data_IF_263719924018
#
_entry.id   IF_263719924018
#
_cell.length_a   1.000
_cell.length_b   1.000
_cell.length_c   1.000
_cell.angle_alpha   90.00
_cell.angle_beta   90.00
_cell.angle_gamma   90.00
#
_symmetry.space_group_name_H-M   'P 1'
#
loop_
_entity.id
_entity.type
_entity.pdbx_description
1 polymer ?
#
# COMPACT_ATOMS: atom_id res chain seq x y z
N UNK A 1 -3.01 -7.09 13.25
CA UNK A 1 -3.33 -6.41 13.06
C UNK A 1 -4.74 -5.50 12.01
N UNK A 2 -4.94 -4.97 11.84
CA UNK A 2 -6.07 -3.89 10.20
C UNK A 2 -5.72 -2.92 9.88
N UNK A 3 -5.36 -2.19 9.12
CA UNK A 3 -5.48 -0.86 8.78
C UNK A 3 -6.86 -0.11 8.78
N UNK A 4 -5.59 0.80 9.47
CA UNK A 4 -7.13 2.21 10.42
C UNK A 4 -7.21 2.97 8.78
N UNK A 5 -8.56 3.15 9.83
CA UNK A 5 -8.98 4.69 8.71
C UNK A 5 -8.10 6.01 8.13
N UNK A 6 -7.88 5.92 9.21
CA UNK A 6 -6.35 6.99 8.69
C UNK A 6 -4.99 6.38 7.40
N UNK A 7 -4.55 4.84 7.85
CA UNK A 7 -4.26 4.56 6.72
C UNK A 7 -5.07 4.13 5.25
N UNK A 8 -6.10 4.18 5.45
CA UNK A 8 -6.85 3.74 4.16
C UNK A 8 -6.92 5.12 3.55
N UNK A 9 -7.08 6.18 3.95
CA UNK A 9 -7.38 7.68 3.74
C UNK A 9 -5.77 8.04 3.28
N UNK A 10 -4.53 7.71 3.68
CA UNK A 10 -3.19 7.77 3.31
C UNK A 10 -3.13 6.87 1.85
N UNK A 11 -3.19 5.61 1.95
CA UNK A 11 -2.99 5.00 1.15
C UNK A 11 -3.87 5.13 -0.37
N UNK A 12 -5.11 6.01 -0.04
CA UNK A 12 -5.75 6.38 -1.07
C UNK A 12 -5.17 7.53 -2.20
N UNK A 13 -4.54 8.44 -1.10
CA UNK A 13 -3.69 9.66 -1.68
C UNK A 13 -2.46 9.07 -2.60
N UNK A 14 -2.20 8.16 -2.02
CA UNK A 14 -0.47 8.05 -2.89
C UNK A 14 -0.71 7.14 -3.81
N UNK A 15 -1.63 6.04 -3.92
CA UNK A 15 -2.00 5.49 -5.35
C UNK A 15 -3.19 5.89 -6.24
N UNK A 16 -3.32 6.87 -5.35
CA UNK A 16 -4.90 7.49 -6.29
C UNK A 16 -6.42 6.78 -5.82
N UNK A 17 -7.31 7.51 -6.25
CA UNK A 17 -8.45 7.00 -6.31
C UNK A 17 -9.43 7.30 -7.55
N UNK A 18 -9.67 6.41 -8.62
CA UNK A 18 -10.53 6.75 -9.67
C UNK A 18 -11.99 6.13 -9.20
N UNK A 19 -12.74 7.06 -9.20
CA UNK A 19 -14.50 6.04 -8.76
C UNK A 19 -15.21 6.03 -10.33
N UNK A 20 -14.69 6.26 -11.11
CA UNK A 20 -14.96 5.78 -12.58
C UNK A 20 -13.99 4.81 -13.42
N UNK A 21 -14.37 3.49 -13.88
CA UNK A 21 -13.43 2.61 -14.43
C UNK A 21 -12.69 3.43 -15.61
N UNK A 22 -11.40 2.94 -15.42
CA UNK A 22 -10.28 3.44 -16.33
C UNK A 22 -9.37 2.19 -16.83
N UNK A 23 -9.15 2.21 -18.44
CA UNK A 23 -7.91 1.08 -18.04
C UNK A 23 -6.59 1.42 -18.07
N UNK A 24 -6.07 1.00 -17.09
CA UNK A 24 -4.50 1.29 -16.71
C UNK A 24 -3.74 1.32 -18.43
N UNK A 25 -2.46 1.46 -17.77
CA UNK A 25 -0.98 1.36 -18.58
C UNK A 25 -1.22 0.67 -19.54
N UNK A 26 -1.40 -1.20 -19.26
CA UNK A 26 -1.76 -2.19 -19.63
C UNK A 26 -2.81 -2.49 -20.43
N UNK A 27 -4.02 -1.77 -20.09
CA UNK A 27 -5.21 -1.98 -20.56
C UNK A 27 -6.57 -2.52 -20.09
N UNK A 28 -6.09 -3.18 -18.51
CA UNK A 28 -6.90 -3.72 -17.76
C UNK A 28 -8.17 -2.50 -17.32
N UNK A 29 -9.37 -3.31 -17.16
CA UNK A 29 -10.27 -2.30 -16.69
C UNK A 29 -10.31 -2.32 -15.28
N UNK A 30 -9.53 -1.01 -14.75
CA UNK A 30 -9.24 -0.63 -13.14
C UNK A 30 -10.21 0.36 -13.15
N UNK A 31 -10.96 0.06 -11.70
CA UNK A 31 -11.61 1.30 -10.49
C UNK A 31 -11.09 1.65 -9.09
N UNK A 32 -11.46 1.97 -8.24
CA UNK A 32 -11.08 2.62 -6.94
C UNK A 32 -9.59 2.84 -7.27
N UNK A 33 -9.25 2.06 -6.35
CA UNK A 33 -7.29 2.41 -5.79
C UNK A 33 -7.22 0.92 -6.58
N UNK A 34 -6.63 1.11 -7.72
CA UNK A 34 -5.67 -0.68 -8.02
C UNK A 34 -6.76 -1.16 -8.60
N UNK A 35 -7.97 -1.54 -8.33
CA UNK A 35 -9.35 -2.51 -8.42
C UNK A 35 -9.20 -3.25 -9.77
N UNK A 36 -8.60 -4.50 -10.11
CA UNK A 36 -8.84 -4.98 -11.19
C UNK A 36 -10.16 -6.57 -11.29
N UNK A 37 -10.23 -6.60 -10.01
CA UNK A 37 -11.44 -7.80 -9.79
C UNK A 37 -12.85 -7.86 -10.05
N UNK A 38 -13.63 -8.04 -9.58
CA UNK A 38 -15.12 -7.38 -9.65
C UNK A 38 -15.49 -7.08 -8.09
N UNK A 39 -16.95 -6.02 -8.93
CA UNK A 39 -17.12 -5.36 -7.99
C UNK A 39 -18.88 -5.82 -7.99
N UNK A 40 -19.67 -5.94 -6.83
CA UNK A 40 -20.58 -6.81 -6.91
C UNK A 40 -20.83 -8.18 -7.87
N UNK A 41 -19.58 -8.59 -7.58
CA UNK A 41 -19.71 -10.20 -8.48
C UNK A 41 -19.69 -9.91 -10.01
N UNK A 42 -19.43 -8.58 -10.27
CA UNK A 42 -19.25 -8.05 -11.89
C UNK A 42 -17.71 -8.21 -12.32
N UNK A 43 -17.47 -8.15 -13.45
CA UNK A 43 -15.88 -7.60 -14.05
C UNK A 43 -16.17 -5.85 -14.01
N UNK A 44 -14.91 -5.33 -14.02
CA UNK A 44 -14.80 -3.84 -14.19
C UNK A 44 -15.10 -3.81 -15.66
N UNK A 45 -15.97 -2.72 -16.01
CA UNK A 45 -16.02 -2.12 -17.57
C UNK A 45 -16.01 -0.74 -17.21
N UNK A 46 -16.10 -0.55 -18.56
CA UNK A 46 -16.15 0.84 -19.17
C UNK A 46 -17.87 1.48 -19.02
N UNK A 47 -17.73 2.87 -18.25
CA UNK A 47 -18.73 3.05 -17.85
C UNK A 47 -19.29 3.13 -16.53
N UNK A 48 -18.38 2.05 -15.78
CA UNK A 48 -19.05 1.43 -14.14
C UNK A 48 -18.25 2.78 -13.40
N UNK A 49 -19.28 3.05 -12.47
CA UNK A 49 -19.37 3.79 -11.54
C UNK A 49 -19.52 3.50 -9.85
N UNK A 50 -18.20 3.91 -9.05
CA UNK A 50 -18.44 3.56 -7.69
C UNK A 50 -18.30 4.80 -6.34
N UNK A 51 -19.03 4.28 -5.52
CA UNK A 51 -18.75 5.70 -4.36
C UNK A 51 -17.18 5.19 -3.63
N UNK A 52 -17.01 6.45 -2.97
CA UNK A 52 -15.77 6.37 -2.26
C UNK A 52 -15.95 5.38 -1.01
N UNK A 53 -17.34 5.09 -0.39
CA UNK A 53 -16.95 3.81 0.41
C UNK A 53 -16.91 2.59 0.17
N UNK A 54 -17.43 2.50 -1.09
CA UNK A 54 -17.38 1.30 -2.17
C UNK A 54 -16.14 0.81 -2.46
N UNK A 55 -15.14 1.93 -3.55
CA UNK A 55 -13.78 1.71 -3.49
C UNK A 55 -12.76 1.84 -2.10
N UNK A 56 -13.17 1.84 -0.59
CA UNK A 56 -12.67 1.73 0.14
C UNK A 56 -12.97 0.05 0.88
N UNK A 57 -13.84 -0.71 0.41
CA UNK A 57 -14.75 -1.76 0.74
C UNK A 57 -13.79 -2.43 -0.29
N UNK A 58 -13.24 -2.24 -1.40
CA UNK A 58 -12.76 -2.92 -2.69
C UNK A 58 -11.03 -2.75 -2.18
N UNK A 59 -10.64 -1.61 -1.65
CA UNK A 59 -9.11 -1.52 -1.35
C UNK A 59 -9.59 -2.06 0.36
N UNK A 60 -9.89 -2.49 0.96
CA UNK A 60 -9.73 -3.79 2.49
C UNK A 60 -9.59 -4.61 1.98
N UNK A 61 -10.33 -5.29 1.04
CA UNK A 61 -10.45 -6.53 0.49
C UNK A 61 -8.76 -7.05 -0.60
N UNK A 62 -8.41 -6.07 -1.11
CA UNK A 62 -7.22 -6.04 -2.00
C UNK A 62 -6.07 -6.17 -1.05
N UNK A 63 -5.98 -5.64 0.54
CA UNK A 63 -5.16 -5.69 0.95
C UNK A 63 -5.04 -6.48 2.15
N UNK A 64 -5.87 -7.75 1.81
CA UNK A 64 -5.53 -9.14 2.90
C UNK A 64 -4.66 -9.72 2.78
N UNK A 65 -4.20 -9.84 1.15
CA UNK A 65 -2.65 -10.24 1.35
C UNK A 65 -1.25 -9.64 2.20
N UNK A 66 -1.81 -7.82 2.30
CA UNK A 66 -0.93 -6.96 2.31
C UNK A 66 -0.57 -7.51 4.08
N UNK A 67 -1.84 -7.55 4.87
CA UNK A 67 -2.20 -7.57 6.43
C UNK A 67 -1.33 -9.10 6.89
N UNK A 68 -2.00 -9.83 5.44
CA UNK A 68 -1.29 -11.39 6.28
C UNK A 68 0.36 -11.69 5.85
N UNK A 69 1.40 -10.39 5.27
CA UNK A 69 2.15 -10.63 4.97
C UNK A 69 2.81 -9.83 6.28
N UNK A 70 2.30 -8.60 6.68
CA UNK A 70 2.57 -8.12 7.90
C UNK A 70 2.92 -9.06 9.01
N UNK A 71 1.52 -9.49 9.52
CA UNK A 71 0.92 -10.65 10.02
C UNK A 71 2.34 -11.96 10.69
N UNK A 72 2.61 -12.46 9.17
CA UNK A 72 3.72 -13.61 9.13
C UNK A 72 5.26 -13.30 9.36
N UNK A 73 5.22 -11.85 8.33
CA UNK A 73 6.86 -11.72 8.64
C UNK A 73 7.15 -11.15 9.65
N UNK A 74 6.34 -10.29 10.30
CA UNK A 74 7.36 -8.96 11.47
C UNK A 74 6.88 -9.52 13.18
N UNK A 75 7.57 -9.75 13.52
CA UNK A 75 7.90 -10.52 14.48
C UNK A 75 7.75 -9.74 16.02
N UNK A 76 7.91 -8.47 15.44
CA UNK A 76 7.57 -7.47 16.91
C UNK A 76 5.97 -6.52 16.74
N UNK A 77 6.36 -6.07 18.27
CA UNK A 77 5.05 -5.49 18.43
C UNK A 77 4.95 -3.67 17.58
N UNK A 78 3.73 -3.82 16.97
CA UNK A 78 3.71 -2.28 16.02
C UNK A 78 2.45 -1.16 16.18
N UNK A 79 2.75 -0.32 16.48
CA UNK A 79 1.69 0.95 16.59
C UNK A 79 0.84 0.77 14.98
N UNK A 80 -0.32 1.57 15.43
CA UNK A 80 -1.24 1.51 14.37
C UNK A 80 -0.34 2.52 13.28
N UNK A 81 0.30 3.45 13.30
CA UNK A 81 0.89 3.98 12.57
C UNK A 81 1.99 3.70 11.91
N UNK A 82 2.92 2.83 12.46
CA UNK A 82 3.70 2.12 11.87
C UNK A 82 2.96 1.01 10.60
N UNK A 83 2.03 0.59 11.86
CA UNK A 83 1.43 -0.65 10.61
C UNK A 83 0.56 0.25 9.54
N UNK A 84 -0.01 0.72 9.63
CA UNK A 84 -0.37 1.78 8.43
C UNK A 84 0.37 2.21 7.10
N UNK A 85 1.84 2.89 7.94
CA UNK A 85 3.12 2.93 7.03
C UNK A 85 3.18 1.51 6.03
N UNK A 86 3.70 0.67 6.56
CA UNK A 86 3.95 -0.95 6.72
C UNK A 86 2.91 -1.38 5.25
N UNK A 87 1.58 -0.48 5.44
CA UNK A 87 0.59 -1.51 4.68
C UNK A 87 0.98 -0.77 3.27
N UNK A 88 0.96 0.69 3.39
CA UNK A 88 1.69 1.31 2.26
C UNK A 88 2.73 1.17 1.21
N UNK A 89 3.91 0.66 2.23
CA UNK A 89 4.53 0.55 1.85
C UNK A 89 4.55 -0.93 0.69
N UNK A 90 4.40 -1.73 1.56
CA UNK A 90 4.07 -3.07 0.82
C UNK A 90 2.97 -3.72 0.03
N UNK A 91 1.96 -2.86 -0.14
CA UNK A 91 1.23 -2.53 -1.38
C UNK A 91 2.31 -2.28 -2.53
N UNK A 92 2.98 -1.34 -2.54
CA UNK A 92 3.30 -0.57 -3.23
C UNK A 92 4.22 -1.37 -3.73
N UNK A 93 5.49 -2.14 -3.23
CA UNK A 93 6.73 -3.41 -3.78
C UNK A 93 6.53 -4.60 -3.56
N UNK A 94 5.49 -4.86 -3.26
CA UNK A 94 4.92 -6.23 -2.96
C UNK A 94 5.55 -7.48 -2.16
N UNK A 95 4.94 -8.18 -1.46
CA UNK A 95 5.39 -9.24 -0.44
C UNK A 95 6.65 -9.75 -0.55
N UNK A 96 7.34 -9.85 -1.56
CA UNK A 96 8.58 -10.66 -1.68
C UNK A 96 9.85 -9.83 -1.20
N UNK A 97 9.42 -8.41 -2.09
CA UNK A 97 10.55 -7.19 -2.23
C UNK A 97 10.29 -6.68 -0.53
N UNK A 98 8.96 -6.54 0.18
CA UNK A 98 9.03 -6.58 1.49
C UNK A 98 10.11 -7.75 2.30
N UNK A 99 9.79 -8.92 2.13
CA UNK A 99 10.32 -10.05 2.92
C UNK A 99 11.69 -10.06 2.76
N UNK A 100 12.50 -9.31 1.74
CA UNK A 100 13.69 -9.62 1.02
C UNK A 100 14.25 -8.14 1.86
N UNK A 101 12.99 -7.09 2.54
CA UNK A 101 14.14 -5.66 2.62
C UNK A 101 14.88 -5.53 3.84
N UNK A 102 15.82 -4.52 3.92
CA UNK A 102 16.29 -3.63 4.63
C UNK A 102 15.40 -3.26 6.22
N UNK A 103 13.79 -2.61 5.42
CA UNK A 103 13.18 -2.51 6.84
C UNK A 103 12.27 -3.78 7.34
N UNK A 104 12.24 -4.73 6.80
CA UNK A 104 12.19 -5.94 7.67
C UNK A 104 13.05 -6.67 8.97
N UNK A 105 14.40 -6.57 8.27
CA UNK A 105 15.30 -7.03 8.86
C UNK A 105 15.53 -5.93 9.94
N UNK A 106 15.91 -4.37 10.01
CA UNK A 106 15.92 -3.41 10.89
C UNK A 106 14.52 -3.93 11.69
N UNK A 107 13.31 -3.85 11.17
CA UNK A 107 12.39 -3.89 12.06
C UNK A 107 11.68 -5.27 13.04
N UNK A 108 12.75 -6.38 12.64
CA UNK A 108 12.01 -7.14 13.55
C UNK A 108 14.04 -7.47 14.32
N UNK A 109 14.43 -6.88 14.40
CA UNK A 109 15.66 -6.66 15.37
C UNK A 109 15.15 -5.03 16.12
N UNK A 110 13.90 -4.77 15.91
CA UNK A 110 13.52 -3.12 16.93
C UNK A 110 14.19 -2.50 16.78
N UNK A 111 14.79 -2.31 15.77
CA UNK A 111 15.24 -1.21 15.26
C UNK A 111 14.48 -0.13 14.51
N UNK A 112 13.58 0.28 15.42
CA UNK A 112 12.77 1.13 14.54
C UNK A 112 13.01 2.38 13.58
N UNK A 113 13.46 3.00 14.09
CA UNK A 113 14.20 4.16 13.45
C UNK A 113 15.49 3.76 12.24
N UNK A 114 15.67 2.70 11.97
CA UNK A 114 17.12 2.11 11.44
C UNK A 114 15.73 2.03 9.99
N UNK A 115 14.82 0.97 10.66
CA UNK A 115 13.56 -0.11 9.48
C UNK A 115 12.80 1.29 8.73
N UNK A 116 12.76 2.52 9.93
CA UNK A 116 11.92 4.09 8.34
C UNK A 116 12.64 4.30 7.87
N UNK A 117 14.11 4.78 8.36
CA UNK A 117 14.92 5.26 7.38
C UNK A 117 15.05 4.50 5.90
N UNK A 118 15.14 3.38 6.13
CA UNK A 118 15.06 2.15 5.34
C UNK A 118 13.95 1.89 3.85
N UNK A 119 12.88 2.93 4.54
CA UNK A 119 11.84 3.37 3.53
C UNK A 119 12.19 3.96 2.60
N UNK A 120 13.11 4.63 2.82
CA UNK A 120 13.48 5.79 1.77
C UNK A 120 14.60 5.17 0.47
N UNK A 121 14.94 3.77 0.46
CA UNK A 121 16.12 2.50 -0.50
C UNK A 121 14.72 2.33 -1.63
N UNK A 122 13.63 2.13 -1.46
CA UNK A 122 12.49 2.09 -2.51
C UNK A 122 11.89 3.04 -2.86
N UNK A 123 12.81 3.92 -3.20
CA UNK A 123 12.62 5.18 -4.27
C UNK A 123 12.16 5.12 -6.02
N UNK A 124 12.79 3.90 -6.94
CA UNK A 124 13.30 4.06 -7.65
C UNK A 124 12.39 3.22 -9.03
N UNK A 125 11.68 3.80 -9.69
CA UNK A 125 10.32 3.25 -10.75
C UNK A 125 11.24 3.44 -12.22
N UNK A 126 11.22 2.41 -13.25
CA UNK A 126 11.20 2.66 -14.39
C UNK A 126 12.92 2.80 -14.33
N UNK A 127 13.00 4.38 -15.31
CA UNK A 127 14.60 4.48 -15.26
C UNK A 127 14.69 5.83 -14.39
N UNK A 128 13.49 6.43 -13.63
CA UNK A 128 13.26 7.41 -12.66
C UNK A 128 14.14 6.57 -11.14
N UNK A 129 15.31 7.48 -11.35
CA UNK A 129 15.82 6.50 -9.56
C UNK A 129 15.28 6.90 -7.88
N UNK A 130 14.07 8.10 -8.55
CA UNK A 130 13.85 9.05 -7.24
C UNK A 130 12.69 9.16 -7.20
N UNK A 131 11.66 8.90 -7.97
CA UNK A 131 10.53 9.53 -8.27
C UNK A 131 9.52 8.88 -7.38
N UNK A 132 9.51 7.84 -6.46
CA UNK A 132 8.89 7.07 -5.32
C UNK A 132 9.31 7.91 -4.15
N UNK A 133 10.65 8.57 -3.72
CA UNK A 133 10.88 9.29 -3.07
C UNK A 133 9.98 9.86 -1.91
N UNK A 134 9.64 10.83 -2.65
CA UNK A 134 8.61 11.72 -2.20
C UNK A 134 7.17 11.01 -1.50
N UNK A 135 6.82 9.96 -1.80
CA UNK A 135 5.60 8.97 -0.96
C UNK A 135 6.83 8.05 0.16
N UNK A 136 7.72 7.65 -0.20
CA UNK A 136 8.56 7.25 0.82
C UNK A 136 8.86 8.11 2.19
N UNK A 137 8.90 9.07 1.85
CA UNK A 137 9.31 10.34 2.98
C UNK A 137 8.17 10.30 3.72
N UNK A 138 7.28 10.60 2.83
CA UNK A 138 5.94 10.28 3.82
C UNK A 138 4.85 9.29 4.64
N UNK A 139 5.23 8.14 4.28
CA UNK A 139 5.37 6.36 4.69
C UNK A 139 6.03 6.92 6.14
N UNK A 140 7.49 7.09 5.43
CA UNK A 140 8.22 7.41 7.32
C UNK A 140 8.11 8.06 8.18
N UNK A 141 7.59 9.34 7.44
CA UNK A 141 6.84 10.52 8.58
C UNK A 141 5.88 9.88 9.47
N UNK A 142 4.66 9.09 9.23
CA UNK A 142 3.81 8.14 9.52
C UNK A 142 4.22 7.03 10.30
N UNK A 143 5.25 6.20 9.94
CA UNK A 143 5.83 5.24 10.48
C UNK A 143 6.42 5.96 11.81
N UNK A 144 7.09 7.19 12.08
CA UNK A 144 7.40 7.91 13.35
C UNK A 144 6.41 8.43 13.62
N UNK A 145 5.57 8.49 13.58
CA UNK A 145 4.82 9.70 14.34
C UNK A 145 3.64 9.02 15.12
#
# INVERSE_FOLDING_TARGET
MQISSNGITRLKREEGESLKAYPDSRGIPTIGVGHTGKVDGNPVVSGMTITSEKSSELLKEDLQWVEDAISSLVRVQLNQNQYDALCSLIFNIGKSAFAGSTVLRQLNLKNYQAAADAFLLWKKAGKDPDILLPRRRRERALFLS
#
